data_IF_883627566477
#
_entry.id   IF_883627566477
#
_cell.length_a   1.000
_cell.length_b   1.000
_cell.length_c   1.000
_cell.angle_alpha   90.00
_cell.angle_beta   90.00
_cell.angle_gamma   90.00
#
_symmetry.space_group_name_H-M   'P 1'
#
loop_
_entity.id
_entity.type
_entity.pdbx_description
1 polymer ?
#
# COMPACT_ATOMS: atom_id res chain seq x y z
N UNK A 1 -2.91 32.72 -52.50
CA UNK A 1 -3.44 31.71 -51.47
C UNK A 1 -4.32 30.53 -51.26
N UNK A 2 -3.99 29.47 -52.14
CA UNK A 2 -5.57 28.22 -52.47
C UNK A 2 -6.13 28.41 -51.17
N UNK A 3 -7.64 28.79 -51.53
CA UNK A 3 -9.03 28.51 -49.95
C UNK A 3 -8.63 26.76 -49.50
N UNK A 4 -8.94 26.20 -50.24
CA UNK A 4 -8.18 24.55 -50.11
C UNK A 4 -7.10 23.83 -49.50
N UNK A 5 -5.70 24.93 -49.48
CA UNK A 5 -4.42 24.56 -48.85
C UNK A 5 -4.90 25.06 -47.54
N UNK A 6 -5.69 26.39 -47.34
CA UNK A 6 -5.45 26.59 -46.02
C UNK A 6 -7.05 25.45 -45.06
N UNK A 7 -7.66 24.90 -45.77
CA UNK A 7 -8.53 24.19 -45.36
C UNK A 7 -7.55 22.67 -45.06
N UNK A 8 -6.81 22.05 -45.68
CA UNK A 8 -6.32 21.37 -45.14
C UNK A 8 -5.28 21.27 -44.50
N UNK A 9 -4.75 22.63 -44.63
CA UNK A 9 -3.32 22.68 -43.06
C UNK A 9 -4.47 22.73 -41.85
N UNK A 10 -5.71 23.31 -41.68
CA UNK A 10 -6.16 23.36 -40.61
C UNK A 10 -6.97 21.62 -39.90
N UNK A 11 -7.04 21.22 -40.97
CA UNK A 11 -7.56 19.63 -40.90
C UNK A 11 -6.67 18.92 -40.60
N UNK A 12 -5.13 19.04 -40.69
CA UNK A 12 -3.71 18.30 -40.28
C UNK A 12 -3.72 19.08 -39.10
N UNK A 13 -3.30 20.50 -38.66
CA UNK A 13 -3.32 21.03 -37.16
C UNK A 13 -4.36 20.07 -36.32
N UNK A 14 -5.67 20.27 -36.74
CA UNK A 14 -6.86 19.44 -36.14
C UNK A 14 -6.41 17.67 -35.65
N UNK A 15 -5.84 17.60 -36.63
CA UNK A 15 -6.04 16.24 -36.55
C UNK A 15 -4.80 15.62 -35.77
N UNK A 16 -3.24 16.37 -36.07
CA UNK A 16 -2.49 16.29 -34.66
C UNK A 16 -2.91 16.63 -33.38
N UNK A 17 -3.44 17.66 -32.92
CA UNK A 17 -4.29 18.08 -31.62
C UNK A 17 -5.09 16.83 -31.22
N UNK A 18 -5.90 16.33 -32.17
CA UNK A 18 -6.69 15.22 -31.73
C UNK A 18 -5.87 13.61 -30.80
N UNK A 19 -4.29 13.59 -31.87
CA UNK A 19 -3.76 12.76 -31.51
C UNK A 19 -3.10 12.59 -30.22
N UNK A 20 -2.79 13.78 -29.92
CA UNK A 20 -1.74 14.36 -28.65
C UNK A 20 -2.52 13.96 -27.23
N UNK A 21 -3.87 14.03 -27.31
CA UNK A 21 -4.94 13.83 -26.05
C UNK A 21 -4.97 12.40 -25.81
N UNK A 22 -4.50 11.30 -27.06
CA UNK A 22 -4.80 9.96 -26.77
C UNK A 22 -3.42 9.35 -26.07
N UNK A 23 -2.08 9.91 -25.78
CA UNK A 23 -1.23 9.22 -24.92
C UNK A 23 -1.16 9.43 -23.29
N UNK A 24 -2.15 9.66 -22.90
CA UNK A 24 -2.07 9.79 -21.06
C UNK A 24 -2.19 8.23 -20.63
N UNK A 25 -0.61 7.78 -20.47
CA UNK A 25 -0.74 6.44 -20.23
C UNK A 25 -1.14 5.98 -19.32
N UNK A 26 -2.02 5.07 -19.35
CA UNK A 26 -3.10 4.44 -17.96
C UNK A 26 -1.70 4.06 -16.98
N UNK A 27 -2.05 4.35 -15.88
CA UNK A 27 -1.22 4.19 -14.31
C UNK A 27 -2.37 3.21 -13.91
N UNK A 28 -2.21 2.13 -13.60
CA UNK A 28 -3.19 0.71 -12.91
C UNK A 28 -2.25 0.48 -11.48
N UNK A 29 -2.69 -0.06 -10.19
CA UNK A 29 -2.60 -0.46 -9.29
C UNK A 29 -3.40 -1.61 -8.53
N UNK A 30 -2.60 -2.66 -8.41
CA UNK A 30 -3.05 -3.65 -7.70
C UNK A 30 -3.81 -3.06 -6.11
N UNK A 31 -4.82 -3.14 -5.28
CA UNK A 31 -5.17 -3.02 -4.30
C UNK A 31 -5.79 -4.17 -3.31
N UNK A 32 -4.60 -4.33 -2.67
CA UNK A 32 -5.00 -6.05 -1.36
C UNK A 32 -5.37 -4.87 0.15
N UNK A 33 -6.40 -5.55 0.81
CA UNK A 33 -6.44 -5.35 2.16
C UNK A 33 -6.46 -6.44 3.15
N UNK A 34 -6.32 -6.16 4.50
CA UNK A 34 -6.42 -7.06 5.19
C UNK A 34 -5.87 -8.68 4.97
N UNK A 35 -5.02 -8.95 4.63
CA UNK A 35 -4.37 -10.57 3.71
C UNK A 35 -4.64 -11.35 5.09
N UNK A 36 -4.46 -10.92 6.60
CA UNK A 36 -4.15 -11.66 7.72
C UNK A 36 -3.70 -13.30 7.34
N UNK A 37 -2.15 -13.12 6.88
CA UNK A 37 -1.66 -14.40 6.66
C UNK A 37 -1.63 -14.83 8.12
N UNK A 38 -1.84 -16.31 8.15
CA UNK A 38 -1.39 -16.90 9.41
C UNK A 38 -1.63 -18.16 9.14
N UNK A 39 -0.27 -18.90 10.01
CA UNK A 39 -0.07 -20.74 10.63
C UNK A 39 -0.10 -20.74 11.50
N UNK A 40 -0.81 -21.76 12.27
CA UNK A 40 -0.92 -22.18 13.31
C UNK A 40 0.42 -22.20 14.41
N UNK A 41 1.64 -22.37 13.62
CA UNK A 41 2.88 -23.02 14.00
C UNK A 41 3.72 -21.90 14.63
N UNK A 42 2.69 -20.33 13.96
CA UNK A 42 3.74 -19.78 14.59
C UNK A 42 2.97 -18.57 15.48
N UNK A 43 1.77 -19.30 16.28
CA UNK A 43 1.68 -18.97 17.60
C UNK A 43 2.08 -19.68 18.66
N UNK A 44 2.04 -18.53 19.97
CA UNK A 44 2.34 -19.47 21.11
C UNK A 44 1.03 -19.86 21.78
N UNK A 45 0.12 -21.12 21.26
CA UNK A 45 -0.83 -21.96 21.70
C UNK A 45 -1.21 -22.09 22.97
N UNK A 46 -0.18 -22.39 24.02
CA UNK A 46 -0.47 -21.65 25.69
C UNK A 46 -0.62 -20.33 25.77
N UNK A 47 -0.03 -19.26 25.17
CA UNK A 47 -0.50 -17.98 25.31
C UNK A 47 -1.76 -17.67 24.87
N UNK A 48 -1.96 -18.70 23.78
CA UNK A 48 -3.27 -18.18 22.82
C UNK A 48 -4.87 -19.12 23.59
N UNK A 49 -4.13 -19.80 24.24
CA UNK A 49 -5.80 -20.66 24.96
C UNK A 49 -5.86 -19.70 26.23
N UNK A 50 -5.32 -19.03 26.30
CA UNK A 50 -6.33 -17.86 27.55
C UNK A 50 -7.11 -16.91 26.81
N UNK A 51 -6.78 -16.98 25.91
CA UNK A 51 -7.90 -15.83 24.70
C UNK A 51 -9.06 -17.04 23.74
N UNK A 52 -9.78 -17.39 24.17
CA UNK A 52 -10.85 -17.99 23.53
C UNK A 52 -11.29 -17.72 22.40
N UNK A 53 -11.68 -16.33 22.34
CA UNK A 53 -12.03 -15.48 21.10
C UNK A 53 -11.60 -15.97 19.92
N UNK A 54 -9.99 -14.94 20.32
CA UNK A 54 -9.02 -15.35 19.53
C UNK A 54 -8.21 -16.24 19.12
N UNK A 55 -8.29 -17.66 19.97
CA UNK A 55 -8.03 -18.44 19.58
C UNK A 55 -9.05 -19.26 18.71
N UNK A 56 -10.18 -19.34 18.71
CA UNK A 56 -11.54 -19.58 17.97
C UNK A 56 -10.98 -18.87 16.70
N UNK A 57 -10.86 -17.65 16.60
CA UNK A 57 -10.49 -17.00 15.12
C UNK A 57 -9.26 -17.66 14.70
N UNK A 58 -8.32 -17.90 15.01
CA UNK A 58 -7.02 -18.17 14.77
C UNK A 58 -7.45 -19.59 13.67
N UNK A 59 -7.78 -20.28 14.74
CA UNK A 59 -7.68 -21.96 14.67
C UNK A 59 -8.35 -22.22 13.78
N UNK A 60 -9.79 -21.45 13.41
CA UNK A 60 -10.93 -21.57 12.58
C UNK A 60 -11.39 -20.99 11.41
N UNK A 61 -10.56 -19.83 11.23
CA UNK A 61 -11.05 -19.26 10.19
C UNK A 61 -9.70 -19.17 9.72
N UNK A 62 -8.93 -17.57 10.57
CA UNK A 62 -7.47 -17.19 9.63
C UNK A 62 -6.30 -18.48 8.84
N UNK A 63 -5.66 -19.34 9.91
CA UNK A 63 -5.26 -20.39 9.42
C UNK A 63 -5.42 -21.40 8.86
N UNK A 64 -6.77 -21.41 8.58
CA UNK A 64 -7.68 -22.20 7.60
C UNK A 64 -7.25 -21.41 6.43
N UNK A 65 -8.20 -20.13 6.18
CA UNK A 65 -8.35 -19.27 5.24
C UNK A 65 -6.40 -19.35 4.74
N UNK A 66 -5.61 -18.95 5.17
CA UNK A 66 -4.19 -19.28 4.51
C UNK A 66 -4.00 -20.14 3.97
N UNK A 67 -4.10 -21.65 4.72
CA UNK A 67 -3.72 -22.76 3.97
C UNK A 67 -4.40 -23.09 2.95
N UNK A 68 -6.13 -22.79 2.88
CA UNK A 68 -6.74 -23.27 2.22
C UNK A 68 -6.69 -22.47 0.65
N UNK A 69 -6.45 -20.85 0.72
CA UNK A 69 -7.05 -19.87 -0.06
C UNK A 69 -6.04 -19.38 -0.72
N UNK A 70 -4.82 -19.21 0.13
CA UNK A 70 -3.41 -18.64 -0.04
C UNK A 70 -2.63 -18.82 -0.99
N UNK A 71 -2.31 -20.46 -1.48
CA UNK A 71 -1.80 -20.87 -2.83
C UNK A 71 -2.77 -20.36 -4.10
N UNK A 72 -3.93 -20.16 -4.29
CA UNK A 72 -4.74 -19.63 -5.05
C UNK A 72 -4.90 -17.58 -5.41
N UNK A 73 -4.75 -17.12 -4.07
CA UNK A 73 -4.78 -15.82 -4.11
C UNK A 73 -3.79 -15.69 -4.67
N UNK A 74 -2.27 -16.40 -4.05
CA UNK A 74 -0.93 -15.60 -3.95
C UNK A 74 -0.88 -15.60 -6.00
N UNK A 75 -0.96 -16.90 -6.28
CA UNK A 75 -1.17 -17.28 -7.99
C UNK A 75 -2.37 -16.30 -8.66
N UNK A 76 -3.15 -15.82 -8.26
CA UNK A 76 -4.32 -15.22 -9.10
C UNK A 76 -3.73 -13.52 -8.93
N UNK A 77 -2.82 -13.25 -8.01
CA UNK A 77 -2.46 -11.99 -7.63
C UNK A 77 -1.20 -11.63 -8.79
N UNK A 78 -0.20 -12.73 -8.74
CA UNK A 78 1.13 -12.72 -9.82
C UNK A 78 0.63 -12.93 -10.95
N UNK A 79 -0.76 -14.19 -11.24
CA UNK A 79 -1.04 -13.59 -12.66
C UNK A 79 -1.71 -12.13 -12.96
N UNK A 80 -2.16 -11.65 -12.45
CA UNK A 80 -2.83 -10.43 -12.97
C UNK A 80 -1.76 -9.22 -13.13
N UNK A 81 -0.83 -9.56 -12.26
CA UNK A 81 -0.03 -8.68 -12.46
C UNK A 81 0.95 -8.56 -13.52
N UNK A 82 1.15 -9.88 -13.84
CA UNK A 82 1.53 -10.38 -15.24
C UNK A 82 0.94 -10.37 -16.43
N UNK A 83 -0.21 -10.40 -16.44
CA UNK A 83 -0.82 -10.35 -17.49
C UNK A 83 -1.15 -8.75 -17.90
N UNK A 84 -1.41 -7.50 -16.86
CA UNK A 84 -1.19 -6.26 -17.23
C UNK A 84 0.01 -5.70 -16.98
N UNK A 85 1.35 -5.95 -17.15
CA UNK A 85 2.25 -5.70 -17.41
C UNK A 85 2.27 -4.78 -18.89
N UNK A 86 2.85 -3.56 -19.08
CA UNK A 86 3.53 -2.53 -17.91
C UNK A 86 2.12 -1.69 -17.66
N UNK A 87 1.13 -1.58 -17.77
CA UNK A 87 -0.06 -0.80 -17.15
C UNK A 87 -0.04 -0.92 -15.35
N UNK A 88 -0.30 -2.21 -14.77
CA UNK A 88 0.23 -2.41 -12.94
C UNK A 88 1.56 -1.96 -12.64
N UNK A 89 1.42 -1.07 -12.24
CA UNK A 89 2.90 -0.52 -11.66
C UNK A 89 3.52 -0.89 -10.42
N UNK A 90 2.42 -1.31 -9.65
CA UNK A 90 2.74 -1.12 -8.10
C UNK A 90 1.33 -2.68 -7.50
N UNK A 91 1.86 -3.17 -6.33
CA UNK A 91 1.25 -3.85 -5.70
C UNK A 91 0.78 -3.07 -4.42
N UNK A 92 -0.39 -2.27 -3.65
CA UNK A 92 -0.76 -2.04 -2.60
C UNK A 92 -1.48 -2.48 -1.37
N UNK A 93 -0.48 -2.60 -0.51
CA UNK A 93 -1.38 -3.51 0.52
C UNK A 93 -1.48 -2.39 1.65
N UNK A 94 -2.83 -3.00 2.45
CA UNK A 94 -3.41 -1.75 2.96
C UNK A 94 -3.34 -2.06 4.65
N UNK A 95 -2.65 -2.71 4.90
CA UNK A 95 -1.72 -3.07 6.65
C UNK A 95 -2.52 -4.56 6.27
N UNK A 96 -2.44 -5.10 8.07
CA UNK A 96 -3.01 -6.06 8.43
C UNK A 96 -2.56 -7.29 7.47
N UNK A 97 -0.80 -7.39 7.01
CA UNK A 97 -0.01 -8.83 6.13
C UNK A 97 -0.53 -9.92 7.27
N UNK A 98 -0.19 -9.94 8.31
CA UNK A 98 -0.05 -11.15 9.32
C UNK A 98 -1.33 -10.56 10.34
N UNK A 99 -1.92 -12.04 10.95
CA UNK A 99 -2.89 -11.91 12.25
C UNK A 99 -2.39 -11.10 13.16
N UNK A 100 -1.18 -11.32 13.49
CA UNK A 100 -0.88 -11.02 15.02
C UNK A 100 -1.26 -11.78 15.94
N UNK A 101 -1.00 -11.55 17.23
CA UNK A 101 -1.90 -12.50 18.11
C UNK A 101 -0.59 -13.76 18.55
N UNK A 102 0.72 -13.81 17.92
CA UNK A 102 1.69 -14.82 18.06
C UNK A 102 1.89 -15.01 19.48
N UNK A 103 1.65 -14.55 20.52
CA UNK A 103 1.63 -14.47 21.69
C UNK A 103 3.26 -15.04 22.60
N UNK A 104 4.26 -14.46 21.64
CA UNK A 104 5.86 -14.44 22.26
C UNK A 104 6.90 -13.64 21.41
N UNK A 105 7.57 -12.81 21.56
CA UNK A 105 8.09 -11.94 20.55
C UNK A 105 9.23 -13.06 19.79
N UNK A 106 9.27 -14.23 20.30
CA UNK A 106 9.64 -15.34 19.06
C UNK A 106 9.50 -15.40 17.90
N UNK A 107 7.75 -16.09 18.36
CA UNK A 107 6.46 -16.11 17.73
C UNK A 107 6.28 -14.97 16.58
N UNK A 108 6.64 -14.14 17.02
CA UNK A 108 6.31 -12.77 16.43
C UNK A 108 6.85 -12.62 15.17
N UNK A 109 8.43 -12.55 15.46
CA UNK A 109 9.10 -12.48 14.51
C UNK A 109 9.09 -13.50 13.49
N UNK A 110 8.68 -15.27 13.85
CA UNK A 110 8.24 -15.98 13.17
C UNK A 110 7.37 -15.62 12.00
N UNK A 111 6.13 -15.63 12.56
CA UNK A 111 4.76 -14.98 11.93
C UNK A 111 5.37 -13.89 10.69
N UNK A 112 5.45 -12.74 11.19
CA UNK A 112 6.42 -11.93 10.20
C UNK A 112 7.08 -12.62 9.03
N UNK A 113 8.22 -13.45 9.29
CA UNK A 113 9.06 -14.10 8.21
C UNK A 113 8.16 -14.70 7.53
N UNK A 114 7.17 -15.75 7.77
CA UNK A 114 6.23 -16.48 7.12
C UNK A 114 5.85 -15.58 6.42
N UNK A 115 4.69 -14.89 6.91
CA UNK A 115 4.11 -13.72 5.85
C UNK A 115 5.06 -12.97 4.88
N UNK A 116 6.04 -12.57 5.09
CA UNK A 116 6.61 -12.24 3.50
C UNK A 116 7.43 -12.98 3.04
N UNK A 117 8.01 -14.27 3.57
CA UNK A 117 8.16 -15.51 2.54
C UNK A 117 6.98 -15.69 1.93
N UNK A 118 5.63 -15.80 2.72
CA UNK A 118 4.79 -16.10 1.42
C UNK A 118 4.37 -14.50 0.15
N UNK A 119 4.88 -13.57 0.64
CA UNK A 119 5.05 -12.59 -0.51
C UNK A 119 6.06 -12.63 -1.22
N UNK A 120 7.34 -12.69 -0.95
CA UNK A 120 8.35 -13.34 -1.80
C UNK A 120 7.98 -14.02 -2.71
N UNK A 121 7.31 -15.30 -2.38
CA UNK A 121 7.09 -16.49 -3.09
C UNK A 121 5.81 -16.15 -4.53
N UNK A 122 5.37 -15.09 -4.27
CA UNK A 122 4.50 -14.46 -5.28
C UNK A 122 5.29 -14.12 -6.32
N UNK A 123 6.64 -13.53 -6.35
CA UNK A 123 7.50 -13.09 -7.43
C UNK A 123 7.16 -11.80 -8.25
N UNK A 124 6.53 -10.81 -7.41
CA UNK A 124 6.43 -9.74 -8.26
C UNK A 124 7.55 -8.92 -8.46
N UNK A 125 7.00 -8.52 -9.91
CA UNK A 125 7.93 -8.26 -10.89
C UNK A 125 8.02 -6.21 -10.80
N UNK A 126 6.65 -6.10 -9.70
CA UNK A 126 6.54 -4.52 -9.46
C UNK A 126 6.48 -4.53 -8.17
N UNK A 127 7.14 -2.90 -7.31
CA UNK A 127 7.08 -2.79 -6.12
C UNK A 127 5.65 -3.36 -5.78
N UNK A 128 5.78 -3.90 -4.05
CA UNK A 128 4.78 -4.09 -3.18
C UNK A 128 4.97 -2.55 -1.89
N UNK A 129 4.09 -2.11 -1.98
CA UNK A 129 4.11 -0.92 -1.24
C UNK A 129 3.20 -1.12 0.17
N UNK A 130 3.34 -1.18 1.50
CA UNK A 130 2.41 -1.54 2.23
C UNK A 130 2.58 -0.64 3.14
N UNK A 131 1.30 -0.56 3.74
CA UNK A 131 1.20 0.41 5.19
C UNK A 131 1.48 -0.71 6.35
N UNK A 132 1.33 0.12 7.46
CA UNK A 132 0.88 -0.78 9.24
C UNK A 132 -0.40 -1.01 9.08
N UNK A 133 -0.80 -1.73 9.52
CA UNK A 133 -2.08 -2.48 10.18
C UNK A 133 -1.97 -2.56 11.66
N UNK A 134 -3.23 -2.77 12.32
CA UNK A 134 -3.39 -2.79 13.44
C UNK A 134 -2.87 -4.20 13.85
N UNK A 135 -3.20 -5.30 13.54
CA UNK A 135 -2.56 -6.84 13.45
C UNK A 135 -1.42 -7.08 13.48
N UNK A 136 -0.41 -6.21 12.43
CA UNK A 136 0.64 -6.23 12.28
C UNK A 136 1.87 -5.79 13.41
N UNK A 137 0.90 -5.03 14.56
CA UNK A 137 1.23 -4.68 15.92
C UNK A 137 0.53 -5.06 17.11
N UNK A 138 0.01 -6.22 16.89
CA UNK A 138 -0.85 -6.44 17.89
C UNK A 138 -0.44 -7.55 18.49
N UNK A 139 -0.32 -7.84 19.92
CA UNK A 139 0.56 -9.10 20.48
C UNK A 139 1.77 -9.10 21.20
N UNK A 140 2.48 -9.71 21.89
CA UNK A 140 2.99 -9.89 22.62
C UNK A 140 4.55 -10.11 21.23
N UNK A 141 5.71 -9.13 21.43
CA UNK A 141 6.47 -8.98 20.49
C UNK A 141 6.08 -8.38 19.29
N UNK A 142 4.81 -8.17 19.05
CA UNK A 142 4.86 -7.79 17.42
C UNK A 142 5.57 -6.14 16.84
N UNK A 143 5.13 -5.18 18.10
CA UNK A 143 5.89 -4.10 17.75
C UNK A 143 7.63 -4.27 17.12
N UNK A 144 8.08 -5.50 18.18
CA UNK A 144 9.51 -5.80 18.02
C UNK A 144 9.85 -6.43 16.89
N UNK A 145 8.44 -7.01 16.16
CA UNK A 145 9.35 -7.58 14.76
C UNK A 145 8.64 -6.99 13.86
N UNK A 146 7.83 -6.37 14.36
CA UNK A 146 7.36 -4.94 13.38
C UNK A 146 8.74 -4.04 12.77
N UNK A 147 9.27 -3.66 14.06
CA UNK A 147 10.69 -2.64 13.60
C UNK A 147 12.07 -3.64 12.80
N UNK A 148 11.93 -4.75 13.37
CA UNK A 148 12.81 -6.08 12.98
C UNK A 148 12.91 -6.49 11.65
N UNK A 149 11.63 -6.75 11.41
CA UNK A 149 11.15 -7.41 10.26
C UNK A 149 10.44 -7.28 9.32
N UNK A 150 9.38 -6.09 9.28
CA UNK A 150 8.26 -5.21 8.38
C UNK A 150 9.71 -4.33 7.88
N UNK A 151 10.24 -3.22 8.92
CA UNK A 151 10.57 -2.20 8.17
C UNK A 151 11.49 -2.11 7.12
N UNK A 152 12.32 -3.84 6.95
CA UNK A 152 13.05 -3.85 6.35
C UNK A 152 12.35 -4.79 5.06
N UNK A 153 11.57 -5.20 4.96
CA UNK A 153 11.20 -6.13 4.27
C UNK A 153 10.52 -4.92 3.31
N UNK A 154 9.82 -4.11 4.04
CA UNK A 154 8.91 -3.06 3.57
C UNK A 154 9.80 -2.28 2.71
N UNK A 155 11.03 -1.87 3.31
CA UNK A 155 12.27 -0.90 2.23
C UNK A 155 12.55 -1.76 1.17
N UNK A 156 12.72 -2.99 1.24
CA UNK A 156 13.35 -3.76 -0.14
C UNK A 156 12.01 -3.57 -1.15
N UNK A 157 10.62 -4.15 -0.64
CA UNK A 157 9.82 -4.42 -1.59
C UNK A 157 9.02 -3.05 -2.13
N UNK A 158 8.96 -1.81 -1.42
CA UNK A 158 9.04 -1.04 -2.46
C UNK A 158 10.21 -0.70 -2.57
N UNK A 159 11.00 -0.87 -3.22
CA UNK A 159 12.60 -0.10 -3.70
C UNK A 159 12.81 0.79 -2.73
N UNK A 160 12.37 1.33 -1.56
CA UNK A 160 13.37 2.81 -1.31
C UNK A 160 14.51 1.60 -0.22
N UNK A 161 15.41 2.84 -0.16
CA UNK A 161 16.75 2.32 0.14
C UNK A 161 16.64 2.09 1.77
N UNK A 162 16.10 2.89 2.47
CA UNK A 162 15.35 2.17 4.34
C UNK A 162 14.29 3.04 4.45
N UNK A 163 13.75 2.29 5.25
CA UNK A 163 12.49 2.93 6.01
C UNK A 163 13.19 2.90 7.48
N UNK A 164 12.65 4.30 8.06
CA UNK A 164 12.85 4.60 9.31
C UNK A 164 11.76 4.29 10.63
N UNK A 165 10.54 4.53 9.53
CA UNK A 165 9.25 4.17 10.13
C UNK A 165 8.07 4.02 9.07
N UNK A 166 6.73 3.63 9.63
CA UNK A 166 6.17 3.33 8.91
C UNK A 166 5.37 4.37 7.83
N UNK A 167 5.45 5.61 8.22
CA UNK A 167 5.45 6.61 7.70
C UNK A 167 6.89 7.45 6.72
N UNK A 168 5.83 6.98 5.58
CA UNK A 168 7.02 7.31 4.64
C UNK A 168 6.28 7.71 3.10
N UNK A 169 7.57 8.17 1.90
CA UNK A 169 6.81 8.23 0.80
C UNK A 169 7.31 7.39 -0.36
N UNK A 170 6.92 7.60 -1.53
CA UNK A 170 7.25 6.76 -2.62
C UNK A 170 6.76 7.32 -3.97
N UNK A 171 7.70 7.59 -5.02
CA UNK A 171 7.38 7.85 -5.90
C UNK A 171 7.57 6.92 -6.81
N UNK A 172 6.57 6.37 -7.75
CA UNK A 172 6.60 5.47 -8.98
C UNK A 172 5.78 5.99 -10.08
N UNK A 173 6.93 6.21 -11.12
CA UNK A 173 6.60 8.01 -12.43
C UNK A 173 6.27 9.08 -11.57
N UNK A 174 4.73 9.55 -12.53
CA UNK A 174 4.43 10.82 -11.71
C UNK A 174 3.72 10.78 -10.49
N UNK A 175 3.37 9.29 -9.63
CA UNK A 175 2.31 8.96 -8.62
C UNK A 175 3.29 9.25 -7.37
N UNK A 176 3.14 10.20 -6.70
CA UNK A 176 3.31 10.17 -5.09
C UNK A 176 2.54 9.30 -4.25
N UNK A 177 3.00 8.56 -3.45
CA UNK A 177 2.91 7.25 -2.64
C UNK A 177 2.70 7.82 -0.89
N UNK A 178 2.06 8.33 -0.30
CA UNK A 178 1.82 9.02 1.09
C UNK A 178 1.36 7.79 1.90
N UNK A 179 2.20 7.04 2.48
CA UNK A 179 2.42 5.70 3.48
C UNK A 179 1.89 6.34 4.96
N UNK A 180 0.76 6.16 5.41
CA UNK A 180 0.65 6.72 7.02
C UNK A 180 0.32 5.56 7.78
N UNK A 181 1.13 6.02 8.78
CA UNK A 181 0.89 4.65 10.10
C UNK A 181 -0.04 5.56 11.18
N UNK A 182 -1.29 5.51 11.26
CA UNK A 182 -2.15 5.54 12.12
C UNK A 182 -1.94 5.67 13.89
N UNK A 183 -0.94 4.24 14.20
CA UNK A 183 -0.93 4.29 15.43
C UNK A 183 0.88 4.73 15.79
N UNK A 184 1.04 5.76 14.59
CA UNK A 184 2.61 6.76 15.21
C UNK A 184 1.88 7.73 15.87
N UNK A 185 2.21 7.95 17.46
CA UNK A 185 1.62 8.96 17.35
C UNK A 185 2.65 9.77 17.99
N UNK A 186 3.78 10.40 17.21
CA UNK A 186 4.28 11.08 17.27
C UNK A 186 4.32 12.41 16.40
N UNK A 187 4.22 13.06 17.52
CA UNK A 187 3.22 14.87 16.44
C UNK A 187 4.05 15.45 15.53
N UNK A 188 5.88 15.46 15.15
CA UNK A 188 5.72 15.95 14.71
C UNK A 188 6.18 15.41 13.14
N UNK A 189 6.40 13.58 13.35
CA UNK A 189 5.60 12.96 11.94
C UNK A 189 4.47 13.19 11.05
N UNK A 190 3.41 13.32 12.58
CA UNK A 190 2.18 13.90 11.80
C UNK A 190 2.16 15.10 11.56
N UNK A 191 2.20 16.07 11.88
CA UNK A 191 2.47 17.34 11.64
C UNK A 191 3.08 17.34 9.68
N UNK A 192 4.12 16.22 9.30
CA UNK A 192 5.20 16.40 8.32
C UNK A 192 4.00 15.88 7.44
N UNK A 193 3.53 14.59 7.45
CA UNK A 193 2.31 14.04 7.27
C UNK A 193 1.11 15.35 6.54
N UNK A 194 0.68 15.71 7.35
CA UNK A 194 -0.77 16.84 7.17
C UNK A 194 -0.15 17.49 6.50
N UNK A 195 1.03 18.62 6.80
CA UNK A 195 1.70 19.17 5.90
C UNK A 195 1.78 18.75 4.11
N UNK A 196 2.43 17.33 3.92
CA UNK A 196 2.79 17.12 2.42
C UNK A 196 1.36 17.20 1.88
N UNK A 197 0.41 16.43 2.91
CA UNK A 197 -0.83 15.95 2.14
C UNK A 197 -1.93 17.60 2.08
N UNK A 198 -1.68 18.34 2.74
CA UNK A 198 -2.56 19.72 3.29
C UNK A 198 -1.22 20.41 1.09
N UNK A 199 -0.24 20.11 1.49
CA UNK A 199 0.30 21.01 0.54
C UNK A 199 0.25 20.28 -1.15
N UNK A 200 0.10 19.17 -1.29
CA UNK A 200 -0.40 18.24 -2.29
C UNK A 200 -1.71 18.71 -2.83
N UNK A 201 -2.23 18.41 -1.35
CA UNK A 201 -4.15 18.54 -2.18
C UNK A 201 -4.25 20.28 -2.71
N UNK A 202 -3.96 21.31 -2.22
CA UNK A 202 -3.44 22.62 -2.14
C UNK A 202 -2.82 23.45 -3.74
N UNK A 203 -1.78 22.17 -3.99
CA UNK A 203 -1.57 21.97 -5.22
C UNK A 203 -2.28 21.55 -6.48
N UNK A 204 -2.77 20.46 -5.88
CA UNK A 204 -3.44 19.69 -7.20
C UNK A 204 -5.29 20.43 -7.57
N UNK A 205 -5.40 20.94 -6.46
CA UNK A 205 -6.73 22.37 -6.43
C UNK A 205 -6.76 22.80 -7.69
N UNK A 206 -5.29 23.96 -6.74
CA UNK A 206 -4.82 25.41 -7.46
C UNK A 206 -4.77 25.20 -9.18
N UNK A 207 -4.38 23.12 -9.62
CA UNK A 207 -3.64 23.02 -11.04
C UNK A 207 -5.08 23.22 -11.71
N UNK A 208 -6.21 22.45 -10.97
CA UNK A 208 -7.51 22.23 -11.73
C UNK A 208 -8.33 23.08 -11.81
N UNK A 209 -8.65 24.13 -10.89
CA UNK A 209 -10.11 25.20 -10.68
C UNK A 209 -9.03 26.58 -10.31
N UNK A 210 -7.86 26.51 -10.27
CA UNK A 210 -7.51 28.10 -10.42
C UNK A 210 -6.94 28.67 -9.22
N UNK A 211 -6.39 29.67 -9.26
CA UNK A 211 -5.86 30.11 -7.99
C UNK A 211 -7.05 30.68 -7.01
N UNK A 212 -8.07 31.39 -8.22
CA UNK A 212 -9.25 32.05 -7.01
C UNK A 212 -10.24 31.46 -6.08
N UNK A 213 -10.15 29.98 -5.91
CA UNK A 213 -10.90 29.06 -5.34
C UNK A 213 -9.92 28.73 -3.95
N UNK A 214 -10.19 29.24 -2.76
CA UNK A 214 -9.51 28.31 -1.48
C UNK A 214 -10.43 27.07 -0.87
N UNK A 215 -9.00 26.22 -1.03
CA UNK A 215 -9.64 24.75 -0.56
C UNK A 215 -10.22 25.29 1.07
N UNK A 216 -11.65 24.04 1.12
CA UNK A 216 -12.58 23.66 1.61
C UNK A 216 -11.10 23.86 3.44
N UNK A 217 -11.55 24.81 4.45
CA UNK A 217 -10.86 24.70 5.71
C UNK A 217 -10.44 23.78 6.43
N UNK A 218 -11.88 22.55 6.60
CA UNK A 218 -12.35 21.55 7.44
C UNK A 218 -11.69 20.39 7.22
N UNK A 219 -11.06 20.08 6.09
CA UNK A 219 -9.82 18.93 5.91
C UNK A 219 -8.51 18.96 6.99
N UNK A 220 -8.14 20.15 7.61
CA UNK A 220 -7.15 20.42 8.24
C UNK A 220 -7.97 19.82 10.05
N UNK A 221 -9.18 20.19 9.94
CA UNK A 221 -9.57 20.44 11.88
C UNK A 221 -9.33 18.57 11.92
N UNK A 222 -10.14 17.69 10.97
CA UNK A 222 -10.20 16.37 10.92
C UNK A 222 -9.14 15.78 11.25
N UNK A 223 -8.08 15.97 10.95
CA UNK A 223 -6.49 15.14 10.94
C UNK A 223 -5.60 15.53 12.47
N UNK A 224 -5.85 16.61 12.95
CA UNK A 224 -5.54 17.33 14.19
C UNK A 224 -5.89 17.19 15.18
N UNK A 225 -7.26 16.47 15.76
CA UNK A 225 -8.16 16.19 16.56
C UNK A 225 -7.90 14.48 17.23
#
# INVERSE_FOLDING_TARGET
MNKILFVLLSLLISLQSYSQEQNEKEVSFLLLGDIHYDLLEDHDMEWLSTKPDDLRQVTKEYSVFTKNTWPEFSRIISGQVQKHQPSIKAVLQMGDLSEGLAGSPQKAIQMANSAFKAVNKMNLKVPFIMTKGNHDITGPGAKEAFEKVYLPNMARLAGHPSLQSANYTTTLDDVLFVCYDPWDRNPEGLQQLAYIIHSGFISGYQNRYGDNLKPPTNVYHRMTA
#
